data_IF_122667856325
#
_entry.id   IF_122667856325
#
_cell.length_a   1.000
_cell.length_b   1.000
_cell.length_c   1.000
_cell.angle_alpha   90.00
_cell.angle_beta   90.00
_cell.angle_gamma   90.00
#
_symmetry.space_group_name_H-M   'P 1'
#
loop_
_entity.id
_entity.type
_entity.pdbx_description
1 polymer ?
#
# COMPACT_ATOMS: atom_id res chain seq x y z
N UNK A 1 -23.66 3.20 -17.46
CA UNK A 1 -23.41 3.94 -16.07
C UNK A 1 -22.94 2.77 -14.78
N UNK A 2 -21.80 2.35 -14.37
CA UNK A 2 -21.68 1.79 -13.45
C UNK A 2 -22.42 2.58 -12.03
N UNK A 3 -23.29 2.09 -11.09
CA UNK A 3 -23.51 2.56 -10.14
C UNK A 3 -22.44 2.69 -9.38
N UNK A 4 -22.65 3.81 -8.28
CA UNK A 4 -22.12 4.57 -7.37
C UNK A 4 -22.13 3.72 -5.77
N UNK A 5 -21.38 3.20 -5.38
CA UNK A 5 -21.71 2.80 -3.85
C UNK A 5 -21.41 3.69 -2.91
N UNK A 6 -19.71 3.99 -3.12
CA UNK A 6 -19.39 4.62 -1.81
C UNK A 6 -19.05 6.26 -3.14
N UNK A 7 -19.56 7.39 -2.08
CA UNK A 7 -18.82 8.70 -2.19
C UNK A 7 -18.63 9.57 -0.43
N UNK A 8 -17.58 10.20 -0.75
CA UNK A 8 -16.66 10.62 -0.21
C UNK A 8 -16.46 12.18 -0.77
N UNK A 9 -16.87 13.08 -0.17
CA UNK A 9 -16.86 14.36 -0.30
C UNK A 9 -15.90 15.60 0.32
N UNK A 10 -15.07 15.87 0.20
CA UNK A 10 -14.24 17.11 1.00
C UNK A 10 -14.46 16.60 2.80
N UNK A 11 -13.94 15.39 2.64
CA UNK A 11 -14.00 15.10 4.42
C UNK A 11 -12.56 14.85 5.55
N UNK A 12 -12.95 15.85 6.19
CA UNK A 12 -11.79 15.99 7.27
C UNK A 12 -12.19 15.35 8.35
N UNK A 13 -10.91 14.80 9.12
CA UNK A 13 -11.14 14.07 10.79
C UNK A 13 -10.37 14.23 11.37
N UNK A 14 -10.21 15.48 12.51
CA UNK A 14 -9.48 16.03 13.50
C UNK A 14 -9.23 14.82 14.72
N UNK A 15 -8.48 14.84 15.34
CA UNK A 15 -8.49 14.15 17.24
C UNK A 15 -8.06 15.31 17.81
N UNK A 16 -8.00 15.13 19.29
CA UNK A 16 -7.57 15.87 20.00
C UNK A 16 -7.69 17.17 20.13
N UNK A 17 -9.01 17.42 19.70
CA UNK A 17 -9.38 19.24 19.63
C UNK A 17 -8.91 20.04 18.81
N UNK A 18 -8.36 19.04 17.72
CA UNK A 18 -7.50 19.72 16.19
C UNK A 18 -6.41 19.65 16.28
N UNK A 19 -6.01 19.31 17.39
CA UNK A 19 -4.31 18.88 16.75
C UNK A 19 -4.14 18.11 16.32
N UNK A 20 -4.23 17.15 16.17
CA UNK A 20 -4.30 16.39 15.19
C UNK A 20 -5.34 15.68 13.75
N UNK A 21 -4.74 16.13 12.49
CA UNK A 21 -5.20 16.26 11.40
C UNK A 21 -5.31 14.89 10.44
N UNK A 22 -5.68 13.95 10.81
CA UNK A 22 -5.61 12.75 10.12
C UNK A 22 -6.34 12.59 9.04
N UNK A 23 -7.05 13.07 8.57
CA UNK A 23 -7.71 13.25 7.36
C UNK A 23 -7.95 14.87 7.03
N UNK A 24 -7.53 14.81 5.44
CA UNK A 24 -7.50 16.52 5.17
C UNK A 24 -7.86 16.75 3.94
N UNK A 25 -9.45 17.32 3.66
CA UNK A 25 -9.97 17.30 2.09
C UNK A 25 -10.13 16.10 1.22
N UNK A 26 -10.67 15.18 1.94
CA UNK A 26 -10.25 13.61 1.20
C UNK A 26 -12.18 14.07 0.39
N UNK A 27 -11.66 13.16 -0.71
CA UNK A 27 -12.55 13.43 -2.21
C UNK A 27 -12.74 12.55 -3.10
N UNK A 28 -13.29 10.82 -3.20
CA UNK A 28 -13.05 10.39 -4.25
C UNK A 28 -14.47 9.31 -4.29
N UNK A 29 -14.67 8.47 -5.27
CA UNK A 29 -15.69 7.11 -5.44
C UNK A 29 -15.48 5.96 -5.65
N UNK A 30 -16.15 5.06 -4.95
CA UNK A 30 -16.50 3.52 -5.82
C UNK A 30 -17.51 3.33 -6.26
N UNK A 31 -17.21 3.01 -7.15
CA UNK A 31 -18.25 2.28 -8.28
C UNK A 31 -18.63 0.95 -7.70
N UNK A 32 -19.73 0.35 -8.23
CA UNK A 32 -20.04 -1.06 -8.14
C UNK A 32 -19.07 -1.86 -8.92
N UNK A 33 -18.51 -2.57 -8.24
CA UNK A 33 -17.48 -3.91 -8.87
C UNK A 33 -15.94 -3.49 -8.85
N UNK A 34 -15.62 -1.90 -8.68
CA UNK A 34 -14.27 -1.57 -8.58
C UNK A 34 -13.66 -2.37 -7.43
N UNK A 35 -12.28 -2.13 -7.24
CA UNK A 35 -11.19 -2.11 -6.73
C UNK A 35 -10.80 -0.78 -6.25
N UNK A 36 -11.15 -0.25 -5.38
CA UNK A 36 -10.39 1.41 -5.07
C UNK A 36 -8.93 0.88 -3.91
N UNK A 37 -8.08 1.07 -4.03
CA UNK A 37 -6.78 0.65 -3.31
C UNK A 37 -6.52 1.89 -3.00
N UNK A 38 -6.32 2.19 -1.64
CA UNK A 38 -5.39 3.57 -0.65
C UNK A 38 -4.24 2.91 -0.06
N UNK A 39 -3.32 3.85 -0.96
CA UNK A 39 -1.61 3.96 -0.24
C UNK A 39 -1.17 4.35 0.61
N UNK A 40 -1.00 4.49 1.23
CA UNK A 40 0.36 5.68 2.41
C UNK A 40 1.38 5.17 3.27
N UNK A 41 1.91 5.34 3.89
CA UNK A 41 2.96 5.32 4.94
C UNK A 41 1.38 5.37 6.33
N UNK A 42 2.59 4.25 7.13
CA UNK A 42 1.47 4.57 8.41
C UNK A 42 1.67 6.07 9.05
N UNK A 43 0.21 5.81 9.63
CA UNK A 43 -0.06 7.42 9.89
C UNK A 43 -0.95 8.56 8.83
N UNK A 44 -0.48 7.88 7.33
CA UNK A 44 -1.10 8.59 6.47
C UNK A 44 -2.80 8.95 6.70
N UNK A 45 -3.64 8.05 7.65
CA UNK A 45 -5.20 8.55 7.57
C UNK A 45 -5.80 7.11 6.56
N UNK A 46 -5.07 6.39 6.27
CA UNK A 46 -5.59 4.85 5.17
C UNK A 46 -7.15 4.01 6.36
N UNK A 47 -6.18 3.61 7.80
CA UNK A 47 -7.26 3.31 8.37
C UNK A 47 -8.58 3.94 9.14
N UNK A 48 -7.91 5.54 9.16
CA UNK A 48 -9.23 6.57 9.75
C UNK A 48 -10.41 6.72 8.91
N UNK A 49 -9.99 6.99 7.61
CA UNK A 49 -10.81 6.44 6.20
C UNK A 49 -11.47 5.65 6.52
N UNK A 50 -11.20 4.09 6.40
CA UNK A 50 -11.81 2.96 6.50
C UNK A 50 -12.57 3.32 7.73
N UNK A 51 -12.23 3.58 8.79
CA UNK A 51 -13.07 3.75 9.90
C UNK A 51 -14.28 4.71 9.77
N UNK A 52 -14.17 5.85 8.96
CA UNK A 52 -15.30 6.73 8.60
C UNK A 52 -16.37 6.22 7.69
N UNK A 53 -15.60 5.93 6.41
CA UNK A 53 -16.82 5.30 5.45
C UNK A 53 -17.34 3.73 6.24
N UNK A 54 -16.95 3.10 6.81
CA UNK A 54 -17.79 2.17 7.68
C UNK A 54 -18.82 2.59 9.03
N UNK A 55 -19.03 3.91 9.01
CA UNK A 55 -19.87 4.20 10.13
C UNK A 55 -19.27 3.88 11.59
N UNK A 56 -17.83 3.99 11.48
CA UNK A 56 -17.41 3.54 13.13
C UNK A 56 -16.95 4.73 13.62
N UNK A 57 -16.74 5.89 13.20
CA UNK A 57 -16.10 7.07 13.13
C UNK A 57 -16.57 8.19 11.87
N UNK A 58 -17.14 9.04 12.84
CA UNK A 58 -17.46 10.24 11.97
C UNK A 58 -17.02 11.15 11.60
N UNK A 59 -17.27 11.79 10.79
CA UNK A 59 -15.89 12.41 9.66
C UNK A 59 -16.23 14.26 10.83
N UNK A 60 -15.18 14.62 10.81
CA UNK A 60 -15.33 16.24 11.47
C UNK A 60 -15.66 17.55 10.36
N UNK A 61 -15.80 17.11 8.92
CA UNK A 61 -16.66 18.20 8.39
C UNK A 61 -16.25 17.16 7.22
N UNK A 62 -17.51 17.50 5.88
CA UNK A 62 -18.16 16.99 4.60
C UNK A 62 -18.70 15.72 4.76
N UNK A 63 -19.13 15.20 3.67
CA UNK A 63 -19.99 14.32 3.66
C UNK A 63 -19.37 12.72 3.57
N UNK A 64 -20.29 11.46 3.45
CA UNK A 64 -20.21 9.95 3.51
C UNK A 64 -21.58 9.28 3.12
N UNK A 65 -21.50 8.80 1.80
CA UNK A 65 -22.76 8.52 1.24
C UNK A 65 -22.37 7.16 0.60
N UNK A 66 -23.24 6.36 1.68
CA UNK A 66 -23.02 4.77 0.90
C UNK A 66 -24.46 4.19 0.35
N UNK A 67 -24.55 3.75 -0.92
CA UNK A 67 -25.59 3.66 -1.71
C UNK A 67 -26.67 4.67 -1.77
N UNK A 68 -26.13 5.58 -1.54
CA UNK A 68 -26.81 7.36 -1.42
C UNK A 68 -27.46 7.66 -0.15
N UNK A 69 -27.10 6.76 1.32
CA UNK A 69 -27.19 7.41 2.51
C UNK A 69 -25.90 7.66 2.51
N UNK A 70 -26.32 9.02 3.50
CA UNK A 70 -25.28 9.97 4.88
C UNK A 70 -24.81 8.72 5.63
N UNK A 71 -24.26 8.85 5.68
CA UNK A 71 -23.41 7.95 6.98
C UNK A 71 -23.30 8.57 8.27
N UNK A 72 -23.61 9.65 8.64
CA UNK A 72 -23.81 10.47 9.82
C UNK A 72 -25.82 10.73 9.88
N UNK A 73 -26.57 10.85 9.17
CA UNK A 73 -27.54 11.61 8.97
C UNK A 73 -28.52 10.01 9.15
N UNK A 74 -27.90 9.19 8.45
CA UNK A 74 -28.89 7.92 7.90
C UNK A 74 -27.94 6.51 8.26
N UNK A 75 -26.96 6.54 9.54
CA UNK A 75 -26.14 5.62 9.73
C UNK A 75 -26.84 4.38 9.73
N UNK A 76 -27.80 3.94 10.34
CA UNK A 76 -27.95 2.44 10.42
C UNK A 76 -28.13 1.93 8.69
N UNK A 77 -29.47 2.48 7.88
CA UNK A 77 -29.58 2.43 6.43
C UNK A 77 -27.98 2.04 5.62
N UNK A 78 -26.78 2.97 6.14
CA UNK A 78 -25.82 3.38 5.49
C UNK A 78 -25.01 1.90 5.89
N UNK A 79 -24.63 1.59 6.77
CA UNK A 79 -24.12 0.59 7.59
C UNK A 79 -25.03 -0.53 6.80
N UNK A 80 -26.02 -1.18 7.02
CA UNK A 80 -26.55 -2.56 6.47
C UNK A 80 -26.08 -3.24 4.55
N UNK A 81 -25.83 -1.23 3.95
CA UNK A 81 -24.69 -1.54 2.92
C UNK A 81 -23.02 -2.05 2.70
N UNK A 82 -22.64 -2.23 3.81
CA UNK A 82 -21.29 -2.34 4.41
C UNK A 82 -20.93 -4.13 4.91
N UNK A 83 -19.74 -4.48 4.24
CA UNK A 83 -19.24 -5.57 4.81
C UNK A 83 -18.02 -4.49 5.28
N UNK A 84 -17.68 -4.94 6.41
CA UNK A 84 -16.02 -4.15 7.44
C UNK A 84 -15.09 -5.49 7.14
N UNK A 85 -14.45 -5.85 7.23
CA UNK A 85 -13.08 -6.84 7.53
C UNK A 85 -11.70 -5.40 8.02
N UNK A 86 -11.63 -5.45 9.43
CA UNK A 86 -10.32 -4.86 10.09
C UNK A 86 -9.18 -5.33 9.95
N UNK A 87 -7.97 -5.36 10.53
CA UNK A 87 -6.51 -5.78 10.21
C UNK A 87 -6.84 -7.10 12.31
N UNK A 88 -5.97 -8.10 12.37
CA UNK A 88 -6.04 -8.65 13.26
C UNK A 88 -7.05 -10.28 13.28
N UNK A 89 -6.52 -10.69 14.50
CA UNK A 89 -7.54 -11.83 14.90
C UNK A 89 -8.31 -12.17 15.41
N UNK A 90 -9.21 -10.79 15.70
CA UNK A 90 -9.86 -10.84 17.22
C UNK A 90 -11.61 -10.82 16.23
N UNK A 91 -12.35 -11.31 16.74
CA UNK A 91 -14.05 -11.08 16.96
C UNK A 91 -14.62 -12.63 16.28
N UNK A 92 -13.95 -13.64 16.87
CA UNK A 92 -15.08 -14.89 16.85
C UNK A 92 -14.73 -15.56 17.93
N UNK A 93 -16.07 -16.26 18.81
CA UNK A 93 -15.90 -17.38 19.43
C UNK A 93 -15.20 -18.25 19.29
N UNK A 94 -13.65 -18.87 20.17
CA UNK A 94 -12.88 -19.15 19.32
C UNK A 94 -13.31 -20.33 19.25
N UNK A 95 -14.04 -20.81 20.50
CA UNK A 95 -14.47 -22.66 21.06
C UNK A 95 -15.84 -23.23 20.23
N UNK A 96 -16.47 -21.62 19.45
CA UNK A 96 -17.85 -22.37 18.94
C UNK A 96 -16.85 -22.79 17.45
N UNK A 97 -18.30 -23.61 16.85
CA UNK A 97 -18.22 -23.79 15.21
C UNK A 97 -17.83 -22.66 14.58
N UNK A 98 -17.36 -22.73 13.54
CA UNK A 98 -17.45 -21.73 12.35
C UNK A 98 -19.12 -21.41 12.14
N UNK A 99 -19.67 -22.60 11.58
CA UNK A 99 -21.25 -22.10 11.49
C UNK A 99 -21.91 -21.59 12.67
N UNK A 100 -21.66 -22.00 13.57
CA UNK A 100 -22.09 -21.09 15.06
C UNK A 100 -22.15 -19.64 15.25
N UNK A 101 -20.62 -19.18 14.77
CA UNK A 101 -20.42 -18.32 14.79
C UNK A 101 -21.05 -17.21 13.34
N UNK A 102 -20.83 -18.03 12.43
CA UNK A 102 -21.80 -17.12 11.28
C UNK A 102 -23.13 -17.03 11.66
N UNK A 103 -23.62 -18.30 11.79
CA UNK A 103 -25.31 -17.80 12.24
C UNK A 103 -25.36 -16.75 13.65
N UNK A 104 -24.60 -16.49 14.63
CA UNK A 104 -24.50 -14.98 15.13
C UNK A 104 -23.99 -13.81 14.97
N UNK A 105 -23.07 -14.15 13.35
CA UNK A 105 -23.21 -12.57 12.93
C UNK A 105 -24.51 -12.51 11.49
N UNK A 106 -24.97 -13.42 11.25
CA UNK A 106 -25.71 -13.52 10.36
C UNK A 106 -27.08 -12.68 10.76
N UNK A 107 -27.48 -13.27 12.72
CA UNK A 107 -28.37 -12.34 13.73
C UNK A 107 -27.98 -11.01 13.49
N UNK A 108 -26.82 -10.78 13.80
CA UNK A 108 -26.38 -9.64 13.85
C UNK A 108 -26.53 -8.18 12.98
N UNK A 109 -26.28 -9.09 11.73
CA UNK A 109 -26.14 -8.43 10.34
C UNK A 109 -27.71 -7.97 10.07
N UNK A 110 -28.92 -8.92 10.38
CA UNK A 110 -30.21 -8.81 10.18
C UNK A 110 -30.89 -9.50 9.17
N UNK A 111 -29.87 -10.86 8.96
CA UNK A 111 -30.59 -11.78 8.17
C UNK A 111 -31.47 -12.97 8.20
N UNK A 112 -32.85 -12.83 7.58
CA UNK A 112 -33.86 -13.47 8.53
C UNK A 112 -33.28 -14.91 8.45
N UNK A 113 -33.69 -15.53 9.37
CA UNK A 113 -33.88 -16.88 9.37
C UNK A 113 -34.12 -17.84 8.76
N UNK A 114 -35.12 -17.66 7.54
CA UNK A 114 -34.86 -18.84 6.37
C UNK A 114 -33.70 -18.85 5.34
N UNK A 115 -33.42 -17.38 5.39
CA UNK A 115 -32.01 -17.52 4.70
C UNK A 115 -30.64 -17.69 5.03
N UNK A 116 -30.78 -17.77 6.37
CA UNK A 116 -29.31 -17.80 7.31
C UNK A 116 -28.61 -19.05 6.83
N UNK A 117 -29.60 -20.10 6.79
CA UNK A 117 -28.73 -21.53 6.44
C UNK A 117 -28.08 -21.60 5.36
N UNK A 118 -28.92 -21.25 4.21
CA UNK A 118 -28.70 -20.71 2.45
C UNK A 118 -27.49 -20.17 2.54
N UNK A 119 -27.42 -18.72 3.40
CA UNK A 119 -26.48 -17.89 2.75
C UNK A 119 -25.33 -17.99 3.32
N UNK A 120 -25.29 -18.69 4.80
CA UNK A 120 -23.74 -18.86 5.40
C UNK A 120 -22.99 -20.22 4.70
N UNK A 121 -23.77 -21.31 4.20
CA UNK A 121 -23.29 -22.24 3.52
C UNK A 121 -22.96 -21.56 2.27
N UNK A 122 -23.53 -21.42 1.22
CA UNK A 122 -22.85 -20.23 0.08
C UNK A 122 -21.44 -19.27 0.39
N UNK A 123 -21.81 -19.09 1.76
CA UNK A 123 -20.50 -17.71 1.93
C UNK A 123 -19.27 -18.57 2.31
N UNK A 124 -19.36 -19.94 3.30
CA UNK A 124 -17.85 -20.88 3.71
C UNK A 124 -17.59 -21.46 2.42
N UNK A 125 -18.61 -22.16 1.59
CA UNK A 125 -18.18 -22.25 0.18
C UNK A 125 -17.34 -21.70 -0.58
N UNK A 126 -17.94 -20.22 -0.86
CA UNK A 126 -17.11 -19.42 -1.45
C UNK A 126 -15.20 -18.64 -0.51
N UNK A 127 -15.54 -19.25 0.61
CA UNK A 127 -13.92 -18.59 0.80
C UNK A 127 -13.46 -20.04 1.13
N UNK A 128 -14.12 -21.05 0.47
CA UNK A 128 -13.42 -22.15 1.35
C UNK A 128 -13.08 -23.24 2.11
N UNK A 129 -14.09 -22.88 2.60
CA UNK A 129 -14.48 -23.41 4.36
C UNK A 129 -15.87 -23.87 4.50
N UNK A 130 -16.21 -24.50 3.51
CA UNK A 130 -17.11 -25.49 3.55
C UNK A 130 -17.44 -26.60 4.70
N UNK A 131 -16.22 -27.08 4.10
CA UNK A 131 -15.74 -28.31 4.90
C UNK A 131 -15.53 -28.19 6.33
N UNK A 132 -15.43 -26.90 6.94
CA UNK A 132 -14.98 -26.54 8.16
C UNK A 132 -15.85 -25.81 8.89
N UNK A 133 -17.10 -25.72 8.08
CA UNK A 133 -18.30 -25.80 9.03
C UNK A 133 -18.46 -25.54 10.49
N UNK A 134 -18.42 -27.01 10.88
CA UNK A 134 -18.46 -28.00 11.99
C UNK A 134 -17.18 -27.62 12.90
N UNK A 135 -16.19 -27.17 12.41
CA UNK A 135 -14.92 -27.53 12.70
C UNK A 135 -14.73 -26.07 14.06
N UNK A 136 -13.81 -26.08 14.75
CA UNK A 136 -14.36 -24.73 16.50
C UNK A 136 -12.94 -24.06 15.44
N UNK A 137 -13.32 -22.35 15.31
CA UNK A 137 -12.67 -21.48 14.88
C UNK A 137 -11.32 -21.79 15.62
N UNK A 138 -10.82 -22.07 16.61
CA UNK A 138 -9.71 -21.84 17.11
C UNK A 138 -8.24 -22.73 16.32
N UNK A 139 -9.23 -24.36 15.75
CA UNK A 139 -8.26 -25.16 15.14
C UNK A 139 -7.99 -24.25 13.34
N UNK A 140 -8.44 -23.17 12.86
CA UNK A 140 -8.20 -22.39 11.75
C UNK A 140 -7.00 -21.98 11.70
N UNK A 141 -5.95 -22.28 10.76
CA UNK A 141 -5.30 -21.33 10.32
C UNK A 141 -5.18 -19.83 9.97
N UNK A 142 -4.33 -19.50 10.42
CA UNK A 142 -4.83 -17.62 10.19
C UNK A 142 -5.27 -17.72 8.85
N UNK A 143 -5.06 -17.74 7.81
CA UNK A 143 -4.94 -17.07 6.36
C UNK A 143 -6.74 -18.00 6.59
N UNK A 144 -7.39 -19.20 7.29
CA UNK A 144 -8.14 -19.51 7.14
C UNK A 144 -9.53 -18.98 7.95
N UNK A 145 -8.62 -18.41 8.87
CA UNK A 145 -9.47 -17.26 10.11
C UNK A 145 -9.86 -15.72 9.25
N UNK A 146 -9.13 -15.41 8.48
CA UNK A 146 -8.63 -14.04 7.59
C UNK A 146 -10.33 -14.43 6.46
N UNK A 147 -10.41 -15.23 5.92
CA UNK A 147 -11.20 -15.80 5.12
C UNK A 147 -12.59 -15.83 5.21
N UNK A 148 -12.37 -16.86 6.82
CA UNK A 148 -13.98 -16.20 7.30
C UNK A 148 -14.36 -14.80 8.17
N UNK A 149 -13.43 -14.10 8.62
CA UNK A 149 -13.55 -12.66 8.37
C UNK A 149 -14.29 -12.09 6.84
N UNK A 150 -13.89 -12.35 6.20
CA UNK A 150 -14.33 -12.48 4.67
C UNK A 150 -16.07 -12.65 5.05
N UNK A 151 -16.25 -13.79 4.97
CA UNK A 151 -17.61 -14.21 4.62
C UNK A 151 -18.30 -13.86 6.23
N UNK A 152 -17.79 -13.46 6.90
CA UNK A 152 -18.92 -12.73 8.36
C UNK A 152 -18.98 -11.20 7.48
N UNK A 153 -18.16 -10.17 6.66
CA UNK A 153 -18.27 -9.09 6.34
C UNK A 153 -19.09 -9.30 5.18
N UNK A 154 -19.16 -10.31 4.15
CA UNK A 154 -20.21 -10.40 3.51
C UNK A 154 -21.75 -10.95 3.47
N UNK A 155 -21.95 -11.09 5.34
CA UNK A 155 -23.53 -11.48 5.56
C UNK A 155 -24.15 -9.74 4.95
N UNK A 156 -25.08 -10.18 4.65
CA UNK A 156 -26.22 -9.35 4.67
C UNK A 156 -26.41 -8.92 3.47
N UNK A 157 -25.00 -8.96 2.61
CA UNK A 157 -25.59 -8.83 1.09
C UNK A 157 -25.29 -7.44 0.58
N UNK A 158 -24.30 -6.95 1.78
CA UNK A 158 -23.45 -5.56 1.48
C UNK A 158 -22.95 -5.44 -0.32
N UNK A 159 -23.37 -3.73 -0.52
CA UNK A 159 -22.21 -3.72 -1.88
C UNK A 159 -21.01 -2.87 -1.97
N UNK A 160 -20.94 -2.70 -0.48
CA UNK A 160 -19.56 -1.77 0.06
C UNK A 160 -18.93 -3.35 0.51
N UNK A 161 -17.99 -3.50 0.28
CA UNK A 161 -17.01 -4.21 0.93
C UNK A 161 -15.18 -3.06 1.18
N UNK A 162 -14.97 -3.06 3.09
CA UNK A 162 -13.96 -2.21 3.38
C UNK A 162 -13.10 -3.61 3.57
N UNK A 163 -11.59 -3.50 3.02
CA UNK A 163 -10.87 -4.26 3.48
C UNK A 163 -9.42 -3.47 4.32
N UNK A 164 -9.12 -3.78 5.56
CA UNK A 164 -8.05 -2.94 6.40
C UNK A 164 -6.51 -4.11 6.18
N UNK A 165 -6.03 -4.04 5.36
CA UNK A 165 -4.82 -4.49 5.40
C UNK A 165 -5.10 -6.17 5.54
N UNK A 166 -5.81 -7.02 4.66
CA UNK A 166 -6.48 -8.00 4.61
C UNK A 166 -5.31 -9.33 4.25
N UNK A 167 -3.82 -9.11 4.01
CA UNK A 167 -3.35 -10.11 3.49
C UNK A 167 -2.10 -9.92 4.77
N UNK A 168 -2.09 -8.94 5.14
CA UNK A 168 -1.12 -9.45 6.45
C UNK A 168 -0.58 -10.28 7.50
N UNK A 169 0.57 -10.30 7.40
CA UNK A 169 0.83 -11.74 7.92
C UNK A 169 0.41 -12.89 7.69
N UNK A 170 -0.02 -13.28 6.79
CA UNK A 170 -0.31 -14.72 5.62
C UNK A 170 0.94 -15.00 4.88
N UNK A 171 1.33 -16.44 5.35
CA UNK A 171 2.00 -17.21 4.43
C UNK A 171 1.49 -16.44 2.80
N UNK A 172 2.29 -16.95 1.48
CA UNK A 172 2.56 -16.64 0.07
C UNK A 172 1.25 -17.24 -0.05
N UNK A 173 0.93 -18.49 -0.08
CA UNK A 173 -0.09 -19.25 -0.76
C UNK A 173 -1.72 -18.63 -0.38
N UNK A 174 -1.37 -18.57 1.22
CA UNK A 174 -3.09 -17.71 1.95
C UNK A 174 -3.13 -16.27 1.60
N UNK A 175 -2.47 -15.72 1.33
CA UNK A 175 -2.26 -14.55 0.08
C UNK A 175 -2.82 -14.20 -0.68
N UNK A 176 -2.28 -15.40 -1.96
CA UNK A 176 -2.51 -15.36 -3.06
C UNK A 176 -4.52 -16.04 -3.27
N UNK A 177 -4.72 -17.10 -2.50
CA UNK A 177 -6.23 -17.05 -2.29
C UNK A 177 -6.98 -16.36 -1.29
N UNK A 178 -6.30 -14.86 -1.25
CA UNK A 178 -7.20 -14.33 -0.34
C UNK A 178 -7.37 -13.13 -1.47
N UNK A 179 -6.12 -12.57 -2.44
CA UNK A 179 -6.73 -12.21 -3.41
C UNK A 179 -7.07 -12.89 -4.73
N UNK A 180 -7.33 -13.69 -4.72
CA UNK A 180 -8.44 -14.81 -5.36
C UNK A 180 -10.23 -13.57 -5.00
N UNK A 181 -9.92 -14.47 -3.58
CA UNK A 181 -11.02 -13.87 -3.06
C UNK A 181 -11.70 -12.93 -3.32
N UNK A 182 -10.69 -11.79 -3.42
CA UNK A 182 -10.99 -9.80 -3.47
C UNK A 182 -11.78 -10.00 -4.96
N UNK A 183 -11.08 -10.47 -6.03
CA UNK A 183 -11.27 -10.10 -7.08
C UNK A 183 -12.53 -11.00 -7.73
N UNK A 184 -13.33 -11.99 -6.84
CA UNK A 184 -13.95 -12.78 -7.09
C UNK A 184 -15.44 -12.19 -6.36
N UNK A 185 -14.75 -11.58 -5.53
CA UNK A 185 -16.23 -10.42 -4.57
C UNK A 185 -16.41 -8.94 -5.75
N UNK A 186 -15.76 -8.63 -6.05
CA UNK A 186 -15.53 -7.50 -6.77
C UNK A 186 -16.40 -7.88 -8.24
N UNK A 187 -15.68 -9.10 -8.86
CA UNK A 187 -16.61 -9.75 -9.99
C UNK A 187 -18.49 -10.05 -10.04
N UNK A 188 -18.92 -9.99 -8.92
CA UNK A 188 -20.47 -10.25 -8.36
C UNK A 188 -20.86 -8.35 -7.73
N UNK A 189 -20.19 -7.63 -8.20
CA UNK A 189 -21.03 -6.15 -8.34
C UNK A 189 -20.79 -5.49 -6.68
N UNK A 190 -19.73 -6.11 -6.21
CA UNK A 190 -19.57 -5.63 -4.52
C UNK A 190 -18.40 -4.96 -4.86
N UNK A 191 -18.53 -2.85 -4.83
CA UNK A 191 -17.48 -2.08 -4.43
C UNK A 191 -16.63 -2.81 -3.44
N UNK A 192 -14.85 -2.38 -3.72
CA UNK A 192 -14.09 -2.53 -2.99
C UNK A 192 -13.58 -1.47 -2.37
N UNK A 193 -13.26 -1.21 -1.11
CA UNK A 193 -12.17 -0.36 -0.75
C UNK A 193 -11.14 -1.06 0.33
N UNK A 194 -9.85 -1.20 -0.32
CA UNK A 194 -8.77 -2.32 0.27
C UNK A 194 -7.81 -1.14 0.47
N UNK A 195 -6.92 -0.78 1.53
CA UNK A 195 -5.74 -0.62 2.17
C UNK A 195 -4.57 -1.77 2.36
N UNK A 196 -3.82 -1.22 1.67
CA UNK A 196 -2.42 -2.48 1.65
C UNK A 196 -1.25 -1.40 1.86
N UNK A 197 -0.43 -2.29 2.23
CA UNK A 197 1.06 -1.55 1.97
C UNK A 197 2.17 -2.49 1.15
N UNK A 198 1.78 -2.61 0.77
CA UNK A 198 1.96 -4.11 -0.46
C UNK A 198 1.96 -3.87 -1.79
N UNK A 199 3.00 -3.08 -2.30
CA UNK A 199 2.57 -2.33 -3.37
C UNK A 199 2.63 -3.05 -4.89
N UNK A 200 2.94 -4.48 -4.73
CA UNK A 200 2.69 -5.95 -5.56
C UNK A 200 1.45 -5.99 -5.49
N UNK A 201 0.39 -5.96 -4.57
CA UNK A 201 -0.62 -6.46 -3.76
C UNK A 201 -1.60 -5.44 -4.57
N UNK A 202 -1.23 -4.52 -4.62
CA UNK A 202 -2.07 -3.11 -4.83
C UNK A 202 -1.49 -3.35 -6.16
N UNK A 203 -1.11 -3.24 -7.24
CA UNK A 203 -0.77 -3.14 -8.58
C UNK A 203 -1.73 -4.74 -9.39
N UNK A 204 -1.60 -5.28 -8.37
CA UNK A 204 -2.39 -6.82 -9.34
C UNK A 204 -4.16 -6.90 -8.89
N UNK A 205 -4.19 -5.85 -7.58
CA UNK A 205 -6.17 -5.98 -7.57
C UNK A 205 -6.38 -4.79 -8.06
N UNK A 206 -5.52 -3.58 -7.71
CA UNK A 206 -6.42 -2.61 -8.17
C UNK A 206 -7.24 -1.88 -9.12
N UNK A 207 -8.60 -1.35 -9.63
CA UNK A 207 -8.70 -1.19 -11.02
C UNK A 207 -8.64 0.80 -10.92
N UNK A 208 -8.16 1.33 -9.43
CA UNK A 208 -7.87 2.37 -9.09
C UNK A 208 -7.26 2.56 -7.82
N UNK A 209 -6.40 3.35 -7.92
CA UNK A 209 -4.96 3.81 -6.89
C UNK A 209 -5.26 4.98 -5.93
N UNK A 210 -5.14 5.04 -5.00
CA UNK A 210 -5.41 6.41 -4.26
C UNK A 210 -4.11 6.45 -3.25
N UNK A 211 -3.30 6.88 -4.01
CA UNK A 211 -1.84 7.63 -3.09
C UNK A 211 -2.04 8.66 -1.80
N UNK A 212 -2.66 8.58 -0.64
CA UNK A 212 -2.40 9.20 0.72
C UNK A 212 -1.03 9.94 1.61
N UNK A 213 -0.95 10.86 2.05
CA UNK A 213 0.33 11.22 2.86
C UNK A 213 0.07 12.31 3.93
N UNK A 214 0.39 12.44 4.89
CA UNK A 214 -0.56 13.30 6.13
C UNK A 214 -1.90 13.56 5.79
N UNK A 215 -2.82 12.60 5.12
CA UNK A 215 -4.18 12.60 5.13
C UNK A 215 -4.61 13.71 4.07
N UNK A 216 -4.06 13.71 3.59
CA UNK A 216 -4.10 14.51 2.09
C UNK A 216 -4.32 13.24 0.73
N UNK A 217 -4.62 13.86 -0.26
CA UNK A 217 -4.84 12.92 -1.75
C UNK A 217 -3.47 13.46 -2.05
N UNK A 218 -2.53 12.77 -2.52
CA UNK A 218 -1.37 13.36 -3.10
C UNK A 218 -1.62 12.88 -5.01
N UNK A 219 -2.39 11.96 -5.10
CA UNK A 219 -2.16 11.39 -6.62
C UNK A 219 -3.69 9.95 -6.67
N UNK A 220 -4.67 10.40 -7.56
CA UNK A 220 -5.80 9.21 -7.75
C UNK A 220 -5.41 9.04 -9.38
N UNK A 221 -5.80 7.38 -9.38
CA UNK A 221 -6.14 7.12 -10.96
C UNK A 221 -5.79 5.87 -10.64
N UNK A 222 -6.04 5.37 -12.27
CA UNK A 222 -5.58 4.18 -12.49
C UNK A 222 -3.34 3.61 -12.69
N UNK A 223 -2.87 3.11 -12.53
CA UNK A 223 -2.04 2.37 -12.35
C UNK A 223 -0.84 3.64 -13.38
N UNK A 224 -1.05 3.56 -14.74
CA UNK A 224 -0.61 4.30 -15.66
C UNK A 224 -0.69 5.60 -14.91
N UNK A 225 -1.79 6.54 -14.43
CA UNK A 225 -1.83 7.85 -14.54
C UNK A 225 -0.75 7.80 -12.99
N UNK A 226 -0.69 7.17 -11.90
CA UNK A 226 0.57 7.28 -11.33
C UNK A 226 1.95 7.43 -11.60
N UNK A 227 1.99 6.19 -12.80
CA UNK A 227 3.27 6.32 -12.87
C UNK A 227 3.15 7.78 -13.97
N UNK A 228 2.71 8.06 -14.47
CA UNK A 228 2.97 9.18 -15.33
C UNK A 228 2.99 10.67 -13.98
N UNK A 229 2.31 10.54 -13.32
CA UNK A 229 2.20 11.55 -12.12
C UNK A 229 3.77 11.17 -10.85
N UNK A 230 4.53 10.23 -11.46
CA UNK A 230 5.73 10.24 -10.47
C UNK A 230 6.66 11.13 -11.01
N UNK A 231 6.70 11.43 -12.21
CA UNK A 231 7.06 11.83 -13.28
C UNK A 231 9.11 11.11 -13.28
N UNK A 232 8.82 9.80 -13.35
CA UNK A 232 10.17 8.47 -13.66
C UNK A 232 10.05 7.92 -14.98
N UNK A 233 11.83 8.61 -15.77
CA UNK A 233 12.03 8.40 -17.18
C UNK A 233 12.32 6.89 -17.06
N UNK A 234 13.28 6.60 -16.04
CA UNK A 234 13.39 4.78 -16.25
C UNK A 234 14.29 4.55 -14.70
N UNK A 235 14.23 3.37 -14.30
CA UNK A 235 14.77 2.83 -13.12
C UNK A 235 15.76 1.90 -13.16
N UNK A 236 17.15 2.64 -12.49
CA UNK A 236 18.69 1.36 -12.31
C UNK A 236 18.42 1.40 -10.73
N UNK A 237 19.34 0.40 -10.73
CA UNK A 237 19.46 -0.47 -9.44
C UNK A 237 21.31 -0.89 -9.87
N UNK A 238 21.83 -0.56 -8.78
CA UNK A 238 23.22 -1.16 -8.51
C UNK A 238 23.22 -1.55 -6.99
N UNK A 239 24.66 -2.01 -6.63
CA UNK A 239 25.43 -2.36 -5.55
C UNK A 239 26.45 -1.89 -5.10
N UNK A 240 26.47 -1.51 -4.31
CA UNK A 240 28.03 -1.46 -3.69
C UNK A 240 28.80 -1.99 -2.24
N UNK A 241 30.17 -2.43 -2.46
CA UNK A 241 30.31 -2.40 -1.05
C UNK A 241 30.28 -1.39 0.05
N UNK A 242 30.51 -1.47 1.38
CA UNK A 242 30.70 -0.54 2.64
C UNK A 242 32.37 -0.13 1.84
N UNK A 243 32.07 1.32 1.60
CA UNK A 243 33.28 2.20 1.59
C UNK A 243 33.67 2.92 2.61
N UNK A 244 34.96 3.36 3.03
CA UNK A 244 35.20 4.12 3.99
C UNK A 244 35.78 5.55 3.14
N UNK A 245 35.55 5.00 1.66
CA UNK A 245 36.01 6.88 1.15
C UNK A 245 34.92 7.89 1.09
N UNK A 246 33.76 7.26 0.49
CA UNK A 246 32.14 7.78 0.80
C UNK A 246 31.15 7.49 1.52
N UNK A 247 30.24 8.25 2.09
CA UNK A 247 29.22 7.83 2.60
C UNK A 247 28.11 7.64 1.94
N UNK A 248 27.47 6.70 2.11
CA UNK A 248 25.97 6.59 1.34
C UNK A 248 25.34 7.72 0.81
N UNK A 249 24.98 8.63 1.73
CA UNK A 249 24.36 10.29 1.36
C UNK A 249 24.84 11.06 0.50
N UNK A 250 26.09 10.89 0.52
CA UNK A 250 27.08 11.52 -0.81
C UNK A 250 27.07 10.93 -1.99
N UNK A 251 26.81 9.70 -2.06
CA UNK A 251 26.49 9.03 -3.58
C UNK A 251 24.91 9.50 -3.79
N UNK A 252 23.47 9.63 -3.06
CA UNK A 252 22.71 9.76 -3.13
C UNK A 252 22.73 11.56 -3.97
N UNK A 253 23.57 12.34 -3.39
CA UNK A 253 23.48 13.98 -3.91
C UNK A 253 24.07 14.03 -5.25
N UNK A 254 25.21 12.55 -5.83
CA UNK A 254 25.76 13.03 -6.78
C UNK A 254 24.76 12.85 -8.16
N UNK A 255 23.67 12.54 -8.11
CA UNK A 255 22.82 12.25 -9.25
C UNK A 255 21.51 13.25 -9.20
N UNK A 256 21.07 14.37 -7.92
CA UNK A 256 20.19 15.19 -7.86
C UNK A 256 19.59 15.90 -8.91
N UNK A 257 20.76 16.00 -9.64
CA UNK A 257 20.00 17.67 -11.03
C UNK A 257 19.27 16.23 -11.95
N UNK A 258 19.61 15.13 -11.60
CA UNK A 258 19.16 14.18 -13.05
C UNK A 258 17.71 12.88 -12.44
N UNK A 259 18.12 12.43 -11.18
CA UNK A 259 17.63 11.32 -10.37
C UNK A 259 17.75 11.43 -9.17
N UNK A 260 16.41 10.70 -8.64
CA UNK A 260 16.39 10.41 -7.51
C UNK A 260 16.98 9.01 -6.88
N UNK A 261 18.09 9.01 -5.70
CA UNK A 261 18.42 7.66 -5.34
C UNK A 261 17.99 7.83 -4.21
N UNK A 262 17.44 5.85 -4.19
CA UNK A 262 16.92 5.62 -2.74
C UNK A 262 18.12 4.21 -2.11
N UNK A 263 19.01 4.82 -1.00
CA UNK A 263 19.75 3.34 -0.64
C UNK A 263 19.16 2.59 0.73
N UNK A 264 19.57 1.09 0.55
CA UNK A 264 19.46 0.35 1.53
C UNK A 264 20.07 -0.46 1.68
N UNK A 265 20.32 -0.89 2.64
CA UNK A 265 21.16 -1.93 3.07
C UNK A 265 21.05 -3.59 2.79
N UNK A 266 21.98 -4.32 1.98
CA UNK A 266 21.28 -5.21 1.73
C UNK A 266 22.49 -6.86 1.90
N UNK A 267 22.59 -6.80 3.15
CA UNK A 267 23.28 -8.05 3.70
C UNK A 267 24.81 -7.39 3.75
N UNK A 268 25.30 -7.75 2.89
CA UNK A 268 27.15 -7.12 3.36
C UNK A 268 27.37 -5.67 2.35
N UNK A 269 26.07 -5.53 1.28
CA UNK A 269 26.18 -4.26 0.83
C UNK A 269 25.32 -3.46 0.66
N UNK A 270 25.30 -2.39 -0.10
CA UNK A 270 24.23 -1.66 -0.36
C UNK A 270 24.02 -0.96 -1.47
N UNK A 271 22.20 -1.22 -1.23
CA UNK A 271 22.06 -1.37 -2.76
C UNK A 271 21.01 0.03 -3.28
N UNK A 272 21.32 0.53 -4.18
CA UNK A 272 20.45 2.03 -4.78
C UNK A 272 19.73 1.59 -5.67
N UNK A 273 18.96 2.45 -5.95
CA UNK A 273 17.63 2.55 -6.71
C UNK A 273 17.78 3.96 -7.38
N UNK A 274 18.18 4.10 -8.64
CA UNK A 274 18.11 4.86 -9.10
C UNK A 274 16.41 5.41 -10.11
N UNK A 275 15.92 6.70 -10.12
CA UNK A 275 14.99 6.91 -10.38
C UNK A 275 14.88 8.22 -11.14
N UNK A 276 14.97 8.09 -12.54
CA UNK A 276 15.77 9.27 -13.09
C UNK A 276 14.37 9.89 -13.73
N UNK A 277 14.72 10.81 -13.71
CA UNK A 277 13.50 12.23 -14.09
C UNK A 277 13.77 12.65 -15.41
N UNK A 278 14.91 12.59 -15.79
CA UNK A 278 14.85 12.79 -16.88
C UNK A 278 15.32 11.67 -17.94
N UNK A 279 14.47 11.43 -19.32
CA UNK A 279 14.99 10.11 -20.95
C UNK A 279 16.24 10.24 -20.36
N UNK A 280 17.11 9.28 -20.33
CA UNK A 280 18.27 8.73 -20.48
C UNK A 280 18.64 7.65 -21.22
N UNK A 281 19.00 7.61 -22.44
CA UNK A 281 19.35 6.69 -23.55
C UNK A 281 19.91 5.31 -23.30
N UNK A 282 20.92 5.37 -22.76
CA UNK A 282 22.00 4.91 -21.34
C UNK A 282 22.06 4.82 -20.30
N UNK A 283 21.44 4.61 -19.21
CA UNK A 283 21.16 4.74 -18.10
C UNK A 283 22.39 4.05 -17.04
N UNK A 284 22.62 3.21 -17.73
CA UNK A 284 24.33 2.42 -17.51
C UNK A 284 25.00 3.19 -17.94
N UNK A 285 25.65 3.62 -18.49
CA UNK A 285 26.55 4.93 -19.25
C UNK A 285 26.67 5.78 -18.00
N UNK A 286 25.61 6.23 -18.30
CA UNK A 286 25.66 7.79 -17.31
C UNK A 286 25.91 7.35 -15.98
N UNK A 287 25.57 6.20 -15.16
CA UNK A 287 25.85 5.70 -13.89
C UNK A 287 27.27 6.11 -13.81
N UNK A 288 27.89 4.84 -14.59
CA UNK A 288 29.44 5.00 -14.76
C UNK A 288 30.50 6.86 -14.59
N UNK A 289 29.54 7.49 -15.62
CA UNK A 289 30.16 8.85 -16.02
C UNK A 289 29.89 9.62 -14.86
N UNK A 290 28.61 9.66 -14.06
CA UNK A 290 28.80 10.07 -12.75
C UNK A 290 29.83 9.87 -11.47
N UNK A 291 29.80 8.48 -11.62
CA UNK A 291 30.94 7.86 -10.57
C UNK A 291 32.30 8.24 -10.88
N UNK A 292 32.28 8.26 -12.08
CA UNK A 292 34.18 8.81 -12.41
C UNK A 292 34.57 9.83 -12.09
N UNK A 293 33.06 10.83 -12.54
CA UNK A 293 33.31 12.36 -12.37
C UNK A 293 33.22 12.87 -10.92
N UNK A 294 33.04 11.91 -10.01
CA UNK A 294 32.84 12.67 -8.92
C UNK A 294 34.64 11.62 -7.92
N UNK A 295 34.76 10.67 -8.38
CA UNK A 295 36.19 9.94 -8.10
C UNK A 295 37.15 10.79 -8.47
N UNK A 296 37.35 11.18 -9.77
CA UNK A 296 38.47 12.15 -10.41
C UNK A 296 38.39 13.55 -9.29
N UNK A 297 37.03 14.04 -9.46
CA UNK A 297 37.16 15.10 -7.91
C UNK A 297 37.97 14.98 -6.86
N UNK A 298 37.27 14.04 -6.01
CA UNK A 298 37.90 13.47 -5.17
C UNK A 298 39.57 13.36 -4.38
N UNK A 299 39.99 12.24 -5.57
CA UNK A 299 41.18 12.14 -6.12
C UNK A 299 41.87 13.71 -6.06
N UNK A 300 41.62 14.78 -7.06
CA UNK A 300 42.23 15.96 -7.37
C UNK A 300 42.15 16.78 -5.87
N UNK A 301 41.93 16.84 -5.08
CA UNK A 301 41.20 17.53 -3.97
C UNK A 301 41.90 16.92 -3.05
N UNK A 302 42.58 15.53 -2.75
CA UNK A 302 43.17 14.59 -2.03
C UNK A 302 44.80 14.94 -2.29
N UNK A 303 45.20 15.24 -4.01
CA UNK A 303 46.04 15.59 -4.20
C UNK A 303 46.47 16.81 -3.98
N UNK A 304 45.72 18.24 -4.12
CA UNK A 304 45.75 19.46 -3.79
C UNK A 304 46.23 19.48 -1.80
N UNK A 305 45.75 18.47 -1.15
CA UNK A 305 45.93 18.86 0.25
C UNK A 305 47.18 17.84 0.54
N UNK A 306 47.46 17.17 0.07
CA UNK A 306 48.96 16.39 -0.02
C UNK A 306 50.35 17.19 -1.18
N UNK A 307 50.19 18.32 -1.43
CA UNK A 307 51.18 19.36 -1.77
C UNK A 307 52.26 19.51 -0.62
N UNK A 308 51.46 19.71 0.81
CA UNK A 308 51.94 20.35 1.46
C UNK A 308 53.06 19.28 2.81
N UNK A 309 52.57 17.90 2.58
CA UNK A 309 53.62 17.09 2.87
C UNK A 309 54.01 15.75 2.35
N UNK A 310 55.20 15.73 2.73
CA UNK A 310 56.37 14.41 1.80
C UNK A 310 55.88 13.36 1.98
N UNK A 311 55.88 12.25 0.98
CA UNK A 311 56.17 10.93 0.61
C UNK A 311 56.09 10.24 1.58
N UNK A 312 55.35 9.19 1.74
CA UNK A 312 54.81 8.14 2.09
C UNK A 312 54.30 6.90 1.16
N UNK A 313 54.90 6.48 0.51
CA UNK A 313 55.15 5.08 -0.93
C UNK A 313 54.34 4.05 0.20
N UNK A 314 52.59 3.91 -0.57
CA UNK A 314 52.09 2.82 0.24
C UNK A 314 50.86 2.39 -0.75
N UNK A 315 50.66 1.17 -1.72
CA UNK A 315 49.41 0.92 -1.93
C UNK A 315 48.72 1.25 -3.36
N UNK A 316 48.79 1.62 -4.15
CA UNK A 316 48.25 1.75 -5.48
C UNK A 316 47.81 0.40 -5.67
N UNK A 317 46.46 -0.22 -5.42
CA UNK A 317 45.15 -0.41 -5.61
C UNK A 317 43.79 -0.81 -4.82
N UNK A 318 42.85 0.36 -4.82
CA UNK A 318 41.92 0.59 -4.08
C UNK A 318 40.60 1.10 -4.96
N UNK A 319 41.28 1.92 -6.29
CA UNK A 319 40.19 2.50 -6.83
C UNK A 319 39.03 1.31 -7.97
N UNK A 320 39.78 0.41 -7.82
CA UNK A 320 38.64 -0.71 -8.90
C UNK A 320 36.77 -0.97 -7.60
N UNK A 321 37.27 -0.74 -6.61
CA UNK A 321 36.30 -1.76 -5.55
C UNK A 321 35.36 -0.82 -5.36
N UNK A 322 35.22 1.25 -6.07
CA UNK A 322 34.45 1.93 -5.96
C UNK A 322 33.18 2.10 -7.11
N UNK A 323 33.55 1.52 -8.10
CA UNK A 323 32.33 1.10 -9.19
C UNK A 323 31.56 0.67 -9.12
N UNK A 324 29.87 0.65 -9.56
CA UNK A 324 28.91 -0.29 -9.51
C UNK A 324 29.14 -1.31 -10.79
N UNK A 325 29.34 -2.73 -10.18
CA UNK A 325 29.45 -4.15 -11.05
C UNK A 325 28.07 -4.69 -11.39
N UNK A 326 27.18 -4.36 -10.93
CA UNK A 326 25.90 -5.06 -11.39
C UNK A 326 25.04 -4.02 -11.58
N UNK A 327 25.27 -2.63 -12.68
CA UNK A 327 23.65 -1.84 -12.57
C UNK A 327 23.23 -2.80 -13.70
N UNK A 328 21.26 -2.30 -13.37
CA UNK A 328 20.62 -3.08 -13.95
C UNK A 328 19.40 -1.82 -14.33
N UNK A 329 18.84 -2.19 -15.53
CA UNK A 329 17.66 -1.31 -15.93
C UNK A 329 16.26 -2.43 -15.73
N UNK A 330 15.28 -1.89 -14.59
CA UNK A 330 14.21 -2.31 -14.74
C UNK A 330 13.28 -1.57 -15.12
N UNK A 331 11.96 -2.31 -15.17
CA UNK A 331 10.30 -1.64 -15.60
C UNK A 331 10.05 -0.87 -14.18
N UNK A 332 9.30 0.42 -14.33
CA UNK A 332 8.85 0.60 -12.99
C UNK A 332 7.81 0.07 -12.26
N UNK A 333 8.04 0.15 -11.28
CA UNK A 333 6.91 -0.52 -10.35
C UNK A 333 5.98 0.47 -9.50
N UNK A 334 4.77 -0.03 -9.09
CA UNK A 334 4.50 1.24 -8.02
C UNK A 334 4.88 1.06 -6.39
N UNK A 335 5.88 0.86 -6.14
CA UNK A 335 6.80 1.01 -4.88
C UNK A 335 7.63 2.23 -5.28
N UNK A 336 8.49 2.29 -6.68
CA UNK A 336 9.28 3.31 -7.27
C UNK A 336 7.99 4.66 -7.27
N UNK A 337 7.59 4.46 -7.60
CA UNK A 337 5.71 5.83 -8.33
C UNK A 337 6.11 5.98 -6.49
N UNK A 338 5.27 5.27 -5.77
CA UNK A 338 4.86 5.72 -4.68
C UNK A 338 6.02 6.40 -3.69
N UNK A 339 7.51 5.90 -3.61
CA UNK A 339 8.51 6.41 -3.07
C UNK A 339 9.09 7.86 -3.28
N UNK A 340 8.46 8.23 -5.32
CA UNK A 340 8.65 9.16 -5.28
C UNK A 340 7.93 10.25 -5.07
N UNK A 341 6.44 9.99 -5.18
CA UNK A 341 5.40 10.84 -4.52
C UNK A 341 5.11 11.05 -3.04
N UNK A 342 5.51 10.15 -2.50
CA UNK A 342 5.46 10.07 -0.77
C UNK A 342 6.39 11.03 -0.27
N UNK A 343 7.81 11.12 -0.39
CA UNK A 343 9.01 11.63 -0.58
C UNK A 343 8.99 13.10 -0.95
N UNK A 344 8.22 13.44 -1.76
CA UNK A 344 8.76 14.47 -1.91
C UNK A 344 8.63 16.06 -1.55
N UNK A 345 9.73 16.30 -0.76
CA UNK A 345 9.47 17.99 0.12
C UNK A 345 8.63 19.15 -0.50
N UNK A 346 8.22 19.08 -2.02
CA UNK A 346 8.10 20.21 -2.81
C UNK A 346 6.54 20.58 -2.22
N UNK A 347 5.62 19.49 -2.55
CA UNK A 347 4.67 19.54 -2.24
C UNK A 347 4.14 19.83 -1.12
N UNK A 348 4.15 19.95 0.13
CA UNK A 348 4.03 19.78 1.46
C UNK A 348 3.96 21.57 1.70
N UNK A 349 3.94 22.59 0.53
CA UNK A 349 4.02 24.04 1.07
C UNK A 349 2.80 24.61 0.60
#
# INVERSE_FOLDING_TARGET
MQRTVLEVNHVFRDFKQGRVHAVQDLSFSIASGEILAIVGINGAGKTTTVKMCSTLLTPTSGSIRINGYDTVVHAEKARHGVGLVLGGDKGFYARSSVSANMRFFADVAGVSYHNQRSQIAQLLDRVGLGDKAKDKVYTLSRGQRQRLHVARALLGDPQLLLLDEPTVGLDPDAALQMRDLIRKTAAQNIGILLTSHSMQEVEELADRILIINSGKICVQGILSDIYHYAHISAVSTFSLPPSKSFEQLDICTWFADEARVLCRAAGTRWKFTVLWRKPQEQPKRRIYEIFREHVEESERAEQSDRSGLKSFEGEGSQSHSLFPSDIENRPMTLEDAFLAIAQDPTELS
#
